data_IF_224898360647
#
_entry.id   IF_224898360647
#
_cell.length_a   1.000
_cell.length_b   1.000
_cell.length_c   1.000
_cell.angle_alpha   90.00
_cell.angle_beta   90.00
_cell.angle_gamma   90.00
#
_symmetry.space_group_name_H-M   'P 1'
#
loop_
_entity.id
_entity.type
_entity.pdbx_description
1 polymer ?
#
# COMPACT_ATOMS: atom_id res chain seq x y z
N UNK A 1 -15.67 -37.85 -14.45
CA UNK A 1 -15.10 -36.99 -15.42
C UNK A 1 -14.07 -35.55 -14.44
N UNK A 2 -12.86 -36.28 -14.94
CA UNK A 2 -12.04 -35.00 -14.18
C UNK A 2 -11.43 -33.91 -14.54
N UNK A 3 -12.17 -32.63 -14.19
CA UNK A 3 -12.32 -31.07 -15.02
C UNK A 3 -10.51 -30.91 -14.56
N UNK A 4 -9.59 -31.33 -15.42
CA UNK A 4 -8.52 -30.85 -15.14
C UNK A 4 -8.68 -29.33 -15.06
N UNK A 5 -8.68 -28.62 -13.99
CA UNK A 5 -8.15 -27.10 -13.83
C UNK A 5 -6.86 -26.69 -14.79
N UNK A 6 -7.11 -26.28 -15.71
CA UNK A 6 -5.85 -25.11 -16.34
C UNK A 6 -5.43 -24.25 -15.28
N UNK A 7 -4.72 -24.31 -14.51
CA UNK A 7 -4.29 -22.81 -13.63
C UNK A 7 -3.90 -21.94 -14.09
N UNK A 8 -4.89 -21.15 -14.24
CA UNK A 8 -4.64 -19.93 -15.30
C UNK A 8 -4.81 -18.82 -13.93
N UNK A 9 -3.69 -18.32 -13.88
CA UNK A 9 -3.53 -17.24 -13.07
C UNK A 9 -4.60 -15.98 -12.93
N UNK A 10 -4.66 -15.85 -11.71
CA UNK A 10 -5.88 -14.57 -11.44
C UNK A 10 -5.67 -13.41 -12.97
N UNK A 11 -6.71 -12.32 -12.65
CA UNK A 11 -6.46 -11.12 -13.58
C UNK A 11 -5.33 -10.61 -12.59
N UNK A 12 -4.95 -9.96 -13.89
CA UNK A 12 -3.60 -9.03 -13.28
C UNK A 12 -2.29 -9.65 -12.72
N UNK A 13 -2.09 -11.23 -12.96
CA UNK A 13 -1.32 -11.89 -12.68
C UNK A 13 -0.39 -12.95 -13.50
N UNK A 14 0.92 -13.13 -13.97
CA UNK A 14 1.06 -13.94 -14.21
C UNK A 14 1.95 -14.93 -13.82
N UNK A 15 2.62 -16.04 -14.64
CA UNK A 15 3.24 -17.05 -13.90
C UNK A 15 4.62 -16.96 -13.70
N UNK A 16 5.01 -17.36 -12.25
CA UNK A 16 6.22 -16.36 -12.43
C UNK A 16 7.01 -17.86 -11.69
N UNK A 17 8.42 -17.93 -12.44
CA UNK A 17 9.32 -19.40 -11.55
C UNK A 17 9.53 -18.60 -10.16
N UNK A 18 9.47 -17.73 -10.12
CA UNK A 18 9.82 -16.84 -8.54
C UNK A 18 8.61 -15.71 -8.49
N UNK A 19 7.80 -16.36 -7.45
CA UNK A 19 6.78 -15.23 -6.41
C UNK A 19 7.35 -14.35 -5.74
N UNK A 20 7.21 -12.64 -6.20
CA UNK A 20 8.10 -12.29 -5.09
C UNK A 20 6.80 -11.71 -3.50
N UNK A 21 7.09 -12.28 -2.45
CA UNK A 21 6.26 -12.42 -1.31
C UNK A 21 5.60 -10.75 -0.86
N UNK A 22 6.75 -9.90 -1.32
CA UNK A 22 6.55 -8.48 -0.82
C UNK A 22 6.32 -7.72 -1.81
N UNK A 23 6.06 -8.04 -3.29
CA UNK A 23 5.00 -7.53 -4.14
C UNK A 23 3.74 -6.82 -3.78
N UNK A 24 4.10 -6.13 -2.80
CA UNK A 24 2.61 -5.38 -2.54
C UNK A 24 2.92 -3.93 -2.47
N UNK A 25 1.39 -3.13 -2.40
CA UNK A 25 1.56 -1.96 -3.18
C UNK A 25 2.46 -1.04 -2.36
N UNK A 26 2.76 -1.32 -0.93
CA UNK A 26 3.74 -0.55 0.02
C UNK A 26 5.10 -1.30 -0.53
N UNK A 27 5.59 -2.11 -0.46
CA UNK A 27 6.87 -3.04 -0.27
C UNK A 27 7.44 -2.70 -1.84
N UNK A 28 6.38 -3.03 -2.75
CA UNK A 28 6.62 -2.83 -4.25
C UNK A 28 8.25 -4.18 -4.78
N UNK A 29 8.31 -5.20 -4.09
CA UNK A 29 9.41 -6.04 -3.92
C UNK A 29 10.50 -5.11 -3.47
N UNK A 30 11.02 -3.90 -2.49
CA UNK A 30 11.95 -3.82 -1.60
C UNK A 30 11.78 -4.24 -0.46
N UNK A 31 12.15 -5.74 -0.65
CA UNK A 31 12.34 -6.70 0.87
C UNK A 31 13.47 -7.86 0.20
N UNK A 32 14.19 -8.47 1.32
CA UNK A 32 14.97 -9.59 1.45
C UNK A 32 13.82 -10.89 1.41
N UNK A 33 14.15 -11.99 0.27
CA UNK A 33 13.61 -13.01 0.93
C UNK A 33 14.20 -14.18 0.38
N UNK A 34 14.54 -15.29 0.88
CA UNK A 34 15.59 -16.73 0.66
C UNK A 34 14.93 -17.36 -0.59
N UNK A 35 13.79 -17.42 -0.82
CA UNK A 35 13.48 -18.31 -1.73
C UNK A 35 12.35 -18.30 -2.44
N UNK A 36 12.68 -18.96 -3.61
CA UNK A 36 12.21 -18.56 -4.86
C UNK A 36 11.10 -19.55 -5.15
N UNK A 37 9.62 -19.65 -4.69
CA UNK A 37 8.30 -20.35 -5.25
C UNK A 37 8.18 -20.16 -6.67
N UNK A 38 7.59 -21.25 -7.03
CA UNK A 38 6.33 -20.95 -8.62
C UNK A 38 5.08 -20.92 -8.14
N UNK A 39 4.38 -20.15 -9.01
CA UNK A 39 3.27 -19.86 -8.93
C UNK A 39 3.16 -18.12 -9.78
N UNK A 40 1.78 -17.80 -9.39
CA UNK A 40 0.87 -16.38 -9.86
C UNK A 40 1.37 -14.92 -9.47
N UNK A 41 2.18 -14.20 -9.79
CA UNK A 41 2.99 -12.77 -9.50
C UNK A 41 2.16 -12.14 -10.18
N UNK A 42 1.96 -10.77 -9.21
CA UNK A 42 1.59 -9.14 -10.36
C UNK A 42 2.37 -9.24 -11.77
N UNK A 43 1.58 -8.99 -12.42
CA UNK A 43 2.23 -8.82 -13.83
C UNK A 43 3.20 -6.78 -13.24
N UNK A 44 3.56 -6.65 -14.37
CA UNK A 44 4.88 -5.55 -14.34
C UNK A 44 3.83 -4.49 -14.49
N UNK A 45 3.68 -3.22 -13.46
CA UNK A 45 3.29 -2.18 -13.14
C UNK A 45 1.64 -2.74 -11.86
N UNK A 46 1.63 -3.69 -11.91
CA UNK A 46 0.61 -3.79 -10.95
C UNK A 46 1.29 -4.55 -9.31
N UNK A 47 0.86 -4.48 -7.83
CA UNK A 47 0.58 -4.44 -7.23
C UNK A 47 -0.50 -5.51 -6.33
N UNK A 48 0.00 -6.13 -4.89
CA UNK A 48 -1.23 -6.75 -4.27
C UNK A 48 -1.42 -6.13 -3.36
N UNK A 49 -2.75 -5.70 -3.46
CA UNK A 49 -3.30 -4.79 -2.23
C UNK A 49 -4.02 -5.71 -1.19
N UNK A 50 -4.58 -5.05 -0.09
CA UNK A 50 -4.68 -5.97 1.23
C UNK A 50 -5.86 -6.75 0.85
N UNK A 51 -6.47 -6.53 0.17
CA UNK A 51 -7.46 -7.80 -0.49
C UNK A 51 -6.91 -9.12 -1.58
N UNK A 52 -5.78 -9.50 -1.54
CA UNK A 52 -4.74 -9.96 -2.25
C UNK A 52 -5.15 -9.75 -4.01
N UNK A 53 -5.50 -8.56 -4.44
CA UNK A 53 -5.49 -8.78 -5.60
C UNK A 53 -4.81 -7.55 -6.39
N UNK A 54 -3.91 -7.91 -7.28
CA UNK A 54 -3.00 -7.58 -8.53
C UNK A 54 -3.50 -6.10 -8.71
N UNK A 55 -3.50 -4.45 -8.51
CA UNK A 55 -4.37 -3.75 -9.11
C UNK A 55 -3.26 -2.88 -9.69
N UNK A 56 -3.51 -1.65 -10.17
CA UNK A 56 -2.59 -0.90 -11.31
C UNK A 56 -1.40 -0.33 -10.05
N UNK A 57 -0.74 0.10 -10.32
CA UNK A 57 0.23 1.11 -9.54
C UNK A 57 0.19 1.95 -8.96
N UNK A 58 -1.12 2.95 -9.80
CA UNK A 58 -1.97 4.32 -9.72
C UNK A 58 -2.57 3.73 -8.99
N UNK A 59 -3.84 3.17 -8.50
CA UNK A 59 -4.71 2.23 -7.71
C UNK A 59 -3.95 2.29 -6.40
N UNK A 60 -2.94 1.84 -5.67
CA UNK A 60 -2.17 1.68 -4.74
C UNK A 60 -3.08 2.53 -4.19
N UNK A 61 -3.05 2.93 -3.22
CA UNK A 61 -3.91 3.33 -1.96
C UNK A 61 -2.60 4.28 -1.55
N UNK A 62 -2.56 5.91 -2.05
CA UNK A 62 -1.86 6.43 -2.17
C UNK A 62 -0.70 6.79 -0.72
N UNK A 63 0.35 7.21 -0.95
CA UNK A 63 1.17 7.45 0.18
C UNK A 63 1.00 8.94 1.46
N UNK A 64 -0.79 8.87 0.89
CA UNK A 64 -1.38 9.90 1.48
C UNK A 64 -2.43 9.24 2.03
N UNK A 65 -2.79 7.97 2.46
CA UNK A 65 -3.41 6.87 3.24
C UNK A 65 -3.64 7.41 4.55
N UNK A 66 -4.71 8.43 4.95
CA UNK A 66 -4.51 9.00 6.18
C UNK A 66 -4.75 7.45 7.07
N UNK A 67 -3.89 7.25 8.13
CA UNK A 67 -3.77 6.38 9.41
C UNK A 67 -4.03 7.27 10.33
N UNK A 68 -4.61 8.01 10.84
CA UNK A 68 -4.47 9.01 11.73
C UNK A 68 -4.87 10.30 11.45
N UNK A 69 -5.99 10.86 12.77
CA UNK A 69 -6.29 12.51 12.36
C UNK A 69 -6.45 12.69 14.32
N UNK A 70 -5.49 13.90 14.38
CA UNK A 70 -5.74 14.84 15.40
C UNK A 70 -6.49 15.66 15.32
N UNK A 71 -7.65 15.82 16.56
CA UNK A 71 -8.63 17.32 16.42
C UNK A 71 -7.96 18.01 17.72
N UNK A 72 -8.02 19.21 17.44
CA UNK A 72 -7.82 20.47 18.62
C UNK A 72 -6.58 21.58 18.24
N UNK A 73 -6.88 21.29 16.77
CA UNK A 73 -5.87 22.36 15.98
C UNK A 73 -4.74 21.77 15.46
N UNK A 74 -4.02 22.21 14.58
CA UNK A 74 -2.72 21.62 13.84
C UNK A 74 -1.63 22.77 14.04
N UNK A 75 -0.34 22.54 14.84
CA UNK A 75 1.17 22.52 14.24
C UNK A 75 1.73 21.86 13.50
N UNK A 76 2.55 22.30 11.93
CA UNK A 76 2.76 21.80 10.90
C UNK A 76 4.20 20.79 11.22
N UNK A 77 4.94 21.66 12.51
CA UNK A 77 6.26 21.31 12.97
C UNK A 77 6.01 20.10 13.95
N UNK A 78 5.18 20.25 15.09
CA UNK A 78 4.65 19.00 16.14
C UNK A 78 3.85 17.63 15.32
N UNK A 79 3.00 18.08 14.64
CA UNK A 79 2.47 17.06 13.47
C UNK A 79 3.36 16.01 13.08
N UNK A 80 4.12 16.90 11.98
CA UNK A 80 5.25 15.92 11.41
C UNK A 80 5.94 15.28 12.34
N UNK A 81 6.72 15.90 13.76
CA UNK A 81 7.49 15.28 14.27
C UNK A 81 6.83 14.12 15.27
N UNK A 82 5.20 14.38 15.30
CA UNK A 82 4.52 13.16 16.08
C UNK A 82 4.32 11.81 14.88
N UNK A 83 3.84 12.22 13.56
CA UNK A 83 3.71 11.36 13.24
C UNK A 83 4.96 10.77 12.41
N UNK A 84 6.36 11.33 12.49
CA UNK A 84 7.74 10.59 12.14
C UNK A 84 7.80 9.61 13.52
N UNK A 85 8.04 9.92 15.13
CA UNK A 85 7.81 8.96 15.69
C UNK A 85 7.67 7.51 15.48
N UNK A 86 6.01 7.19 14.64
CA UNK A 86 4.90 6.34 14.29
C UNK A 86 5.59 5.85 12.68
N UNK A 87 6.46 6.38 12.04
CA UNK A 87 7.36 6.11 10.82
C UNK A 87 6.60 6.65 9.77
N UNK A 88 5.16 7.62 10.11
CA UNK A 88 4.38 8.19 8.80
C UNK A 88 4.98 9.81 9.05
N UNK A 89 4.23 10.14 7.83
CA UNK A 89 3.85 11.09 7.06
C UNK A 89 3.25 12.40 7.86
N UNK A 90 3.28 13.31 8.58
CA UNK A 90 2.37 13.84 9.23
C UNK A 90 2.46 15.70 8.84
N UNK A 91 0.91 16.14 7.95
CA UNK A 91 0.23 17.86 7.80
C UNK A 91 -0.50 17.78 8.50
N UNK A 92 -0.70 19.26 8.26
CA UNK A 92 -1.77 19.87 8.55
C UNK A 92 -2.71 20.24 7.33
N UNK A 93 -3.79 19.64 7.75
CA UNK A 93 -5.00 20.21 6.44
C UNK A 93 -6.38 20.51 7.85
N UNK A 94 -6.94 21.36 6.74
CA UNK A 94 -8.35 21.73 6.81
C UNK A 94 -9.52 20.74 7.12
N UNK A 95 -10.33 20.21 7.92
CA UNK A 95 -11.26 19.40 7.96
C UNK A 95 -12.34 19.95 6.94
N UNK A 96 -12.59 20.93 6.66
CA UNK A 96 -13.47 21.63 5.88
C UNK A 96 -13.29 22.53 5.79
N UNK A 97 -13.62 23.44 4.41
CA UNK A 97 -13.09 24.59 3.74
C UNK A 97 -13.21 26.19 4.98
N UNK A 98 -12.50 26.60 5.32
CA UNK A 98 -12.53 27.56 6.18
C UNK A 98 -12.77 27.06 8.23
N UNK A 99 -12.44 25.62 7.86
CA UNK A 99 -12.41 25.34 9.37
C UNK A 99 -11.09 24.66 10.10
N UNK A 100 -11.27 24.58 11.58
CA UNK A 100 -10.06 24.18 11.91
C UNK A 100 -9.12 22.77 11.40
N UNK A 101 -7.38 23.14 11.61
CA UNK A 101 -7.13 22.46 10.55
C UNK A 101 -6.14 21.27 11.63
N UNK A 102 -6.52 19.76 11.44
CA UNK A 102 -6.37 18.70 11.90
C UNK A 102 -4.94 18.68 11.56
N UNK A 103 -3.92 17.41 12.26
CA UNK A 103 -2.87 16.67 12.28
C UNK A 103 -3.32 15.31 11.38
N UNK A 104 -2.94 15.18 9.99
CA UNK A 104 -2.93 14.24 9.24
C UNK A 104 -1.48 13.32 9.24
N UNK A 105 -1.89 12.12 10.16
CA UNK A 105 -0.82 11.36 9.78
C UNK A 105 -0.83 9.93 8.77
N UNK A 106 -0.17 10.07 7.65
CA UNK A 106 -0.16 9.64 6.39
C UNK A 106 1.04 8.21 6.34
N UNK A 107 0.66 7.34 5.45
CA UNK A 107 1.89 6.87 5.36
C UNK A 107 3.04 6.96 4.21
#
# INVERSE_FOLDING_TARGET
>A
MFLAGTASCPVNERYSDCVVPCNDCHTRGDCKFLFCNKGCDCQEGYFRNSDGKCIPASECASKNEVISTHMGGCNEARCVAFCKGYGLRGSCKEAYPGGEKLCLCTK
#
